data_IF_793777741695
#
_entry.id   IF_793777741695
#
_cell.length_a   1.000
_cell.length_b   1.000
_cell.length_c   1.000
_cell.angle_alpha   90.00
_cell.angle_beta   90.00
_cell.angle_gamma   90.00
#
_symmetry.space_group_name_H-M   'P 1'
#
loop_
_entity.id
_entity.type
_entity.pdbx_description
1 polymer ?
#
# COMPACT_ATOMS: atom_id res chain seq x y z
N UNK A 1 -18.60 -2.64 -0.87
CA UNK A 1 -17.86 -1.45 -0.12
C UNK A 1 -17.16 -1.92 0.65
N UNK A 2 -16.63 -0.93 1.22
CA UNK A 2 -15.00 -0.82 1.93
C UNK A 2 -16.04 -0.44 3.30
N UNK A 3 -15.46 -1.47 4.12
CA UNK A 3 -15.56 -1.09 6.18
C UNK A 3 -15.12 0.19 6.30
N UNK A 4 -15.94 0.80 7.43
CA UNK A 4 -16.13 1.90 7.72
C UNK A 4 -14.53 2.17 8.88
N UNK A 5 -14.30 2.56 9.17
CA UNK A 5 -12.72 3.07 9.88
C UNK A 5 -12.97 2.94 11.32
N UNK A 6 -13.00 1.74 12.30
CA UNK A 6 -13.56 1.86 13.81
C UNK A 6 -12.80 2.16 14.52
N UNK A 7 -11.81 3.09 14.55
CA UNK A 7 -11.64 4.20 15.61
C UNK A 7 -11.56 5.51 14.48
N UNK A 8 -12.78 6.43 14.33
CA UNK A 8 -12.42 7.31 13.42
C UNK A 8 -11.69 9.02 14.23
N UNK A 9 -11.54 8.44 15.76
CA UNK A 9 -10.39 9.86 16.56
C UNK A 9 -8.97 9.09 15.73
N UNK A 10 -8.62 8.32 14.78
CA UNK A 10 -7.80 7.87 14.35
C UNK A 10 -7.38 8.01 12.77
N UNK A 11 -8.37 8.37 12.27
CA UNK A 11 -8.67 9.55 10.75
C UNK A 11 -7.61 10.27 10.84
N UNK A 12 -6.49 10.10 9.52
CA UNK A 12 -5.59 11.24 9.06
C UNK A 12 -6.27 11.97 8.19
N UNK A 13 -6.11 13.09 8.38
CA UNK A 13 -6.39 14.16 6.67
C UNK A 13 -6.16 14.01 5.56
N UNK A 14 -6.66 14.09 4.62
CA UNK A 14 -6.29 14.27 2.96
C UNK A 14 -4.78 14.39 3.15
N UNK A 15 -4.57 15.70 3.55
CA UNK A 15 -3.51 16.53 3.27
C UNK A 15 -2.24 15.90 4.13
N UNK A 16 -2.12 15.12 5.10
CA UNK A 16 -1.41 14.83 6.21
C UNK A 16 -0.70 13.06 5.36
N UNK A 17 -2.35 12.60 4.97
CA UNK A 17 -2.28 11.46 4.13
C UNK A 17 -1.07 11.66 2.81
N UNK A 18 -1.07 12.31 2.39
CA UNK A 18 -0.23 13.09 1.10
C UNK A 18 0.99 13.11 1.78
N UNK A 19 1.29 14.00 2.76
CA UNK A 19 3.08 13.93 3.14
C UNK A 19 3.42 12.80 4.07
N UNK A 20 2.42 11.72 4.14
CA UNK A 20 3.01 10.49 4.04
C UNK A 20 3.18 9.81 3.22
N UNK A 21 2.77 9.90 2.18
CA UNK A 21 3.44 9.14 0.56
C UNK A 21 4.09 9.81 0.40
N UNK A 22 4.37 11.21 0.14
CA UNK A 22 5.24 12.06 -0.53
C UNK A 22 6.87 12.04 0.22
N UNK A 23 6.59 11.68 1.30
CA UNK A 23 8.05 11.37 2.76
C UNK A 23 8.15 9.90 2.35
N UNK A 24 7.87 9.45 2.14
CA UNK A 24 8.03 7.83 1.90
C UNK A 24 8.94 6.98 0.94
N UNK A 25 9.85 6.37 1.41
CA UNK A 25 11.07 5.86 0.57
C UNK A 25 9.86 4.30 -0.67
N UNK A 26 8.93 3.84 0.51
CA UNK A 26 8.83 2.47 -0.45
C UNK A 26 7.07 2.40 0.44
N UNK A 27 6.37 1.52 0.07
CA UNK A 27 4.93 1.60 0.02
C UNK A 27 4.80 -0.26 0.06
N UNK A 28 3.95 -1.28 0.66
CA UNK A 28 3.76 -2.36 0.42
C UNK A 28 2.34 -2.87 -0.09
N UNK A 29 3.33 -3.36 -1.55
CA UNK A 29 1.84 -4.06 -2.42
C UNK A 29 1.61 -5.26 -1.61
N UNK A 30 0.00 -5.55 -1.51
CA UNK A 30 -0.78 -7.10 -1.03
C UNK A 30 -1.63 -7.19 -2.19
N UNK A 31 -1.30 -8.30 -2.82
CA UNK A 31 -1.56 -8.87 -3.56
C UNK A 31 -2.33 -10.71 -2.96
N UNK A 32 -3.38 -10.87 -4.18
CA UNK A 32 -3.71 -11.95 -3.92
C UNK A 32 -3.36 -13.15 -4.77
N UNK A 33 -2.53 -14.36 -4.16
CA UNK A 33 -2.06 -15.40 -5.12
C UNK A 33 -3.26 -16.29 -5.59
N UNK A 34 -3.09 -17.14 -6.35
CA UNK A 34 -3.93 -17.99 -7.19
C UNK A 34 -4.71 -18.98 -6.05
N UNK A 35 -3.54 -19.31 -5.24
CA UNK A 35 -4.17 -20.29 -4.04
C UNK A 35 -4.98 -19.29 -2.52
N UNK A 36 -5.18 -18.14 -2.97
CA UNK A 36 -5.84 -17.25 -2.10
C UNK A 36 -4.55 -17.06 -0.80
N UNK A 37 -3.56 -17.28 -0.88
CA UNK A 37 -2.63 -16.54 -0.12
C UNK A 37 -2.12 -15.17 -0.04
N UNK A 38 -1.86 -14.67 1.00
CA UNK A 38 -1.88 -13.35 0.87
C UNK A 38 -0.47 -12.81 0.34
N UNK A 39 -0.14 -12.03 -0.57
CA UNK A 39 1.59 -11.67 -1.22
C UNK A 39 1.55 -10.23 -0.99
N UNK A 40 2.84 -9.93 0.08
CA UNK A 40 2.94 -8.45 0.33
C UNK A 40 4.27 -8.78 -0.24
N UNK A 41 4.65 -7.16 -0.61
CA UNK A 41 6.17 -6.94 -1.66
C UNK A 41 6.26 -5.55 -1.12
N UNK A 42 7.31 -5.40 -0.77
CA UNK A 42 7.54 -3.89 -0.58
C UNK A 42 7.91 -3.77 -2.10
N UNK A 43 7.99 -2.16 -2.66
CA UNK A 43 8.21 -1.35 -3.66
C UNK A 43 8.20 0.39 -3.61
N UNK A 44 9.16 0.56 -4.21
CA UNK A 44 9.49 1.81 -4.15
C UNK A 44 8.58 2.36 -5.46
N UNK A 45 7.91 3.30 -4.96
CA UNK A 45 6.86 3.99 -5.65
C UNK A 45 6.83 6.00 -6.12
N UNK A 46 6.03 6.21 -6.76
CA UNK A 46 5.66 7.71 -6.76
C UNK A 46 4.14 7.59 -6.58
N UNK A 47 3.58 8.98 -6.10
CA UNK A 47 2.16 9.69 -5.93
C UNK A 47 1.82 10.69 -6.95
N UNK A 48 1.22 10.49 -8.18
CA UNK A 48 0.63 11.26 -9.47
C UNK A 48 -0.58 11.43 -9.65
N UNK A 49 -1.22 12.21 -9.55
CA UNK A 49 -2.84 12.64 -10.31
C UNK A 49 -3.81 11.45 -9.42
N UNK A 50 -3.82 11.37 -8.44
CA UNK A 50 -4.16 10.43 -7.10
C UNK A 50 -4.01 8.93 -7.10
N UNK A 51 -3.12 8.65 -8.05
CA UNK A 51 -2.51 7.44 -8.52
C UNK A 51 -1.03 6.96 -8.19
N UNK A 52 -1.14 5.81 -7.52
CA UNK A 52 0.05 5.07 -7.07
C UNK A 52 0.82 4.74 -8.27
N UNK A 53 2.16 5.01 -8.58
CA UNK A 53 2.84 4.40 -10.05
C UNK A 53 4.16 3.81 -9.04
N UNK A 54 4.66 2.15 -9.63
CA UNK A 54 5.76 1.78 -9.16
C UNK A 54 6.59 0.99 -9.94
N UNK A 55 7.56 1.08 -10.70
CA UNK A 55 8.37 -0.02 -11.43
C UNK A 55 8.20 -1.33 -11.17
N UNK A 56 8.36 -2.34 -12.63
CA UNK A 56 8.23 -3.74 -12.23
C UNK A 56 8.93 -4.59 -13.25
N UNK A 57 9.39 -5.47 -13.50
CA UNK A 57 9.60 -6.36 -14.40
C UNK A 57 8.62 -6.94 -15.30
N UNK A 58 8.68 -6.73 -15.92
CA UNK A 58 7.27 -7.53 -17.46
C UNK A 58 6.49 -8.44 -16.95
N UNK A 59 7.25 -9.57 -15.95
CA UNK A 59 6.98 -11.07 -15.57
C UNK A 59 7.15 -10.88 -13.75
N UNK A 60 6.01 -11.92 -13.13
CA UNK A 60 6.64 -12.19 -11.76
C UNK A 60 5.57 -12.19 -10.87
N UNK A 61 5.37 -13.32 -9.81
CA UNK A 61 4.30 -12.99 -8.84
C UNK A 61 3.59 -12.11 -8.55
N UNK A 62 3.69 -10.83 -8.53
CA UNK A 62 2.75 -10.12 -8.22
C UNK A 62 1.92 -9.96 -9.41
N UNK A 63 2.59 -9.91 -10.38
CA UNK A 63 1.69 -9.30 -11.92
C UNK A 63 0.86 -10.16 -12.22
N UNK A 64 1.25 -11.53 -11.76
CA UNK A 64 0.18 -13.15 -12.47
C UNK A 64 -0.49 -12.60 -11.31
N UNK A 65 -0.41 -12.55 -9.90
CA UNK A 65 -1.60 -12.08 -9.01
C UNK A 65 -2.54 -11.02 -9.36
N UNK A 66 -2.06 -10.04 -10.00
CA UNK A 66 -3.11 -8.85 -10.74
C UNK A 66 -3.82 -9.32 -11.34
N UNK A 67 -2.87 -10.01 -12.28
CA UNK A 67 -3.65 -10.61 -13.59
C UNK A 67 -5.01 -11.56 -13.57
N UNK A 68 -4.87 -12.11 -12.16
CA UNK A 68 -5.69 -13.24 -11.86
C UNK A 68 -6.69 -12.24 -10.78
N UNK A 69 -6.43 -11.68 -10.30
CA UNK A 69 -7.23 -10.51 -8.98
C UNK A 69 -6.27 -8.89 -8.89
N UNK A 70 -7.25 -8.54 -9.62
CA UNK A 70 -7.01 -6.93 -9.31
C UNK A 70 -7.42 -6.29 -8.26
N UNK A 71 -7.76 -7.09 -6.93
CA UNK A 71 -7.86 -6.64 -5.86
C UNK A 71 -6.51 -6.43 -5.29
N UNK A 72 -5.92 -5.51 -4.69
CA UNK A 72 -5.18 -5.14 -3.76
C UNK A 72 -5.32 -4.15 -2.79
N UNK A 73 -4.06 -4.09 -1.77
CA UNK A 73 -4.25 -2.85 -0.65
C UNK A 73 -2.64 -2.31 -1.00
N UNK A 74 -2.63 -1.56 -0.67
CA UNK A 74 -1.27 -0.48 -0.87
C UNK A 74 -0.81 0.08 0.64
N UNK A 75 0.45 -0.40 1.21
CA UNK A 75 0.26 0.23 2.49
C UNK A 75 1.53 1.04 2.72
N UNK A 76 1.18 2.29 3.85
CA UNK A 76 2.30 3.47 3.91
C UNK A 76 2.97 3.62 5.27
N UNK A 77 3.94 3.74 5.69
CA UNK A 77 4.06 4.37 7.36
C UNK A 77 4.63 5.19 7.29
N UNK A 78 4.36 5.90 7.65
CA UNK A 78 4.98 7.16 8.05
C UNK A 78 6.20 7.09 9.35
N UNK A 79 6.49 8.35 9.83
CA UNK A 79 7.84 8.29 10.53
C UNK A 79 7.01 7.74 11.74
N UNK A 80 7.96 6.77 12.47
CA UNK A 80 7.66 5.74 13.66
C UNK A 80 8.48 6.13 14.88
N UNK A 81 8.21 6.94 16.02
CA UNK A 81 8.79 6.73 17.22
C UNK A 81 8.39 5.30 18.26
N UNK A 82 8.92 4.60 18.66
CA UNK A 82 9.17 3.39 19.70
C UNK A 82 8.90 3.75 20.64
N UNK A 83 8.37 4.13 21.65
CA UNK A 83 8.53 4.47 22.87
C UNK A 83 9.09 3.23 23.66
N UNK A 84 9.49 3.30 24.85
CA UNK A 84 10.00 2.08 25.86
C UNK A 84 8.89 1.78 26.99
N UNK A 85 8.39 0.80 26.85
CA UNK A 85 7.62 -0.35 27.80
C UNK A 85 7.79 0.01 29.03
#
# INVERSE_FOLDING_TARGET
>A
MFRELRRKDREIKNNEVIQIIENSDYGILSTVSQNGYPYGVPVSFVFINNSIYFHCATEGHKLDNILNNNKVSFCVVGETCILPT
#
